data_IF_197599388711
#
_entry.id   IF_197599388711
#
_cell.length_a   1.000
_cell.length_b   1.000
_cell.length_c   1.000
_cell.angle_alpha   90.00
_cell.angle_beta   90.00
_cell.angle_gamma   90.00
#
_symmetry.space_group_name_H-M   'P 1'
#
loop_
_entity.id
_entity.type
_entity.pdbx_description
1 polymer ?
#
# COMPACT_ATOMS: atom_id res chain seq x y z
N UNK A 1 -0.93 -11.56 25.63
CA UNK A 1 -1.57 -10.23 25.75
C UNK A 1 -1.39 -9.91 24.97
N UNK A 2 -2.29 -10.25 23.93
CA UNK A 2 -1.99 -8.86 22.42
C UNK A 2 -1.81 -7.67 22.92
N UNK A 3 -0.48 -6.62 22.79
CA UNK A 3 -0.53 -5.62 23.58
C UNK A 3 -1.74 -4.88 22.49
N UNK A 4 -2.16 -4.05 22.68
CA UNK A 4 -3.24 -3.09 21.67
C UNK A 4 -2.70 -1.71 21.28
N UNK A 5 -2.38 -1.05 20.25
CA UNK A 5 -2.05 0.09 19.42
C UNK A 5 -1.91 0.90 20.57
N UNK A 6 -3.38 1.35 20.92
CA UNK A 6 -3.95 1.83 22.63
C UNK A 6 -3.01 2.35 23.29
N UNK A 7 -2.50 0.71 24.47
CA UNK A 7 -1.63 0.60 24.88
C UNK A 7 -0.34 0.84 25.21
N UNK A 8 0.21 0.88 23.82
CA UNK A 8 1.39 1.60 23.63
C UNK A 8 1.45 2.78 23.55
N UNK A 9 0.45 3.61 23.24
CA UNK A 9 0.25 4.97 22.68
C UNK A 9 0.50 5.75 24.56
N UNK A 10 -0.38 4.90 25.09
CA UNK A 10 -0.45 4.99 26.78
C UNK A 10 1.07 5.10 27.37
N UNK A 11 2.08 3.77 27.04
CA UNK A 11 3.25 3.85 27.84
C UNK A 11 4.25 4.60 26.97
N UNK A 12 4.05 5.68 26.42
CA UNK A 12 4.84 6.72 25.44
C UNK A 12 5.70 6.33 24.26
N UNK A 13 5.09 5.00 23.90
CA UNK A 13 5.53 4.59 22.54
C UNK A 13 5.64 5.02 21.60
N UNK A 14 4.31 6.31 21.34
CA UNK A 14 4.25 7.04 20.40
C UNK A 14 5.35 7.85 19.80
N UNK A 15 5.70 7.65 18.47
CA UNK A 15 6.97 8.19 18.09
C UNK A 15 6.58 9.68 17.57
N UNK A 16 5.43 9.33 16.54
CA UNK A 16 5.07 10.62 15.48
C UNK A 16 3.40 10.31 15.47
N UNK A 17 3.12 11.34 15.51
CA UNK A 17 1.58 11.81 14.92
C UNK A 17 1.07 12.56 14.10
N UNK A 18 -0.10 12.53 13.41
CA UNK A 18 -0.84 13.41 12.43
C UNK A 18 -2.26 13.23 12.65
N UNK A 19 -2.94 13.82 12.31
CA UNK A 19 -4.30 13.24 12.09
C UNK A 19 -4.70 11.98 11.32
N UNK A 20 -4.05 11.55 10.02
CA UNK A 20 -4.04 10.53 9.30
C UNK A 20 -3.58 9.22 9.84
N UNK A 21 -1.93 9.29 10.18
CA UNK A 21 -1.23 8.17 10.56
C UNK A 21 -0.42 8.28 11.69
N UNK A 22 0.16 7.18 12.78
CA UNK A 22 0.82 7.19 14.04
C UNK A 22 1.97 6.38 13.72
N UNK A 23 3.14 6.66 13.62
CA UNK A 23 4.55 5.70 14.25
C UNK A 23 4.68 5.54 15.78
N UNK A 24 4.48 4.16 15.81
CA UNK A 24 4.37 3.35 17.31
C UNK A 24 5.78 2.97 17.20
N UNK A 25 6.63 2.63 18.33
CA UNK A 25 7.39 1.75 18.90
C UNK A 25 7.03 0.39 19.31
N UNK A 26 6.36 -0.51 18.84
CA UNK A 26 6.29 -1.81 18.98
C UNK A 26 7.38 -2.95 20.04
N UNK A 27 8.35 -2.22 20.01
CA UNK A 27 9.12 -2.89 20.72
C UNK A 27 10.42 -3.66 19.89
N UNK A 28 11.41 -4.45 20.32
CA UNK A 28 12.68 -4.97 19.48
C UNK A 28 13.25 -4.61 17.95
N UNK A 29 12.99 -2.84 18.11
CA UNK A 29 13.97 -2.26 17.47
C UNK A 29 12.51 -2.00 16.22
N UNK A 30 11.34 -2.37 16.38
CA UNK A 30 10.22 -2.66 15.19
C UNK A 30 9.55 -1.00 15.18
N UNK A 31 9.12 0.09 13.93
CA UNK A 31 8.18 0.69 14.27
C UNK A 31 6.63 0.12 13.61
N UNK A 32 5.73 0.13 13.97
CA UNK A 32 4.50 -0.06 13.68
C UNK A 32 3.80 1.40 12.91
N UNK A 33 3.78 1.37 11.85
CA UNK A 33 2.75 2.61 10.91
C UNK A 33 1.25 2.11 11.00
N UNK A 34 0.56 2.84 11.48
CA UNK A 34 -1.02 3.11 11.51
C UNK A 34 -1.42 4.00 11.45
N UNK A 35 -2.99 3.21 10.30
CA UNK A 35 -3.94 4.41 9.62
C UNK A 35 -5.08 5.00 10.30
N UNK A 36 -5.44 6.18 10.29
CA UNK A 36 -6.76 6.49 11.47
C UNK A 36 -7.81 7.55 10.71
N UNK A 37 -7.97 7.63 9.37
CA UNK A 37 -8.64 8.19 8.18
C UNK A 37 -9.70 7.38 8.12
N UNK A 38 -10.60 7.87 8.11
CA UNK A 38 -12.42 7.35 7.74
C UNK A 38 -11.72 6.23 6.97
N UNK A 39 -12.18 5.00 7.31
CA UNK A 39 -11.84 3.38 6.16
C UNK A 39 -10.79 3.53 6.17
N UNK A 40 -9.52 4.19 6.68
CA UNK A 40 -8.03 4.29 6.02
C UNK A 40 -7.79 4.50 4.56
N UNK A 41 -8.92 5.79 4.12
CA UNK A 41 -8.73 6.21 3.05
C UNK A 41 -7.35 6.90 3.12
N UNK A 42 -6.52 6.71 1.74
CA UNK A 42 -5.07 7.59 1.31
C UNK A 42 -5.96 8.46 1.51
N UNK A 43 -4.84 9.54 1.64
CA UNK A 43 -4.57 10.91 2.08
C UNK A 43 -3.74 11.63 2.36
N UNK A 44 -3.40 12.74 2.36
CA UNK A 44 -2.00 13.91 1.99
C UNK A 44 -1.50 13.36 3.26
N UNK A 45 -1.99 13.41 4.42
CA UNK A 45 -1.31 13.51 5.61
C UNK A 45 -0.92 11.65 6.22
N UNK A 46 -1.67 11.27 5.52
CA UNK A 46 -1.14 9.77 5.03
C UNK A 46 0.42 9.27 4.46
N UNK A 47 0.00 10.23 3.54
CA UNK A 47 1.17 9.78 2.12
C UNK A 47 2.73 11.03 2.75
N UNK A 48 2.17 11.89 3.34
CA UNK A 48 2.97 12.47 4.23
C UNK A 48 3.92 11.61 5.65
N UNK A 49 3.34 10.87 6.16
CA UNK A 49 3.57 10.24 7.25
C UNK A 49 4.28 8.84 6.87
N UNK A 50 3.70 8.33 5.65
CA UNK A 50 4.98 7.11 5.04
C UNK A 50 6.10 7.92 4.75
N UNK A 51 6.49 8.61 4.18
CA UNK A 51 7.61 9.61 3.52
C UNK A 51 8.54 9.63 5.08
N UNK A 52 7.96 10.40 6.22
CA UNK A 52 8.26 10.34 7.53
C UNK A 52 9.11 9.51 8.40
N UNK A 53 8.22 8.54 8.49
CA UNK A 53 8.12 6.85 8.98
C UNK A 53 9.48 6.45 8.44
N UNK A 54 9.67 6.06 6.98
CA UNK A 54 10.41 5.98 6.39
C UNK A 54 12.05 6.37 7.22
N UNK A 55 12.19 7.94 6.57
CA UNK A 55 13.16 8.74 7.57
C UNK A 55 13.49 8.38 8.81
N UNK A 56 12.47 7.80 9.92
CA UNK A 56 13.09 7.66 10.95
C UNK A 56 13.20 6.71 11.10
N UNK A 57 12.73 5.07 10.28
CA UNK A 57 12.83 4.06 10.75
C UNK A 57 14.82 4.00 9.77
N UNK A 58 14.73 3.86 8.99
CA UNK A 58 16.01 4.41 8.88
C UNK A 58 17.25 3.97 9.36
N UNK A 59 17.03 5.58 10.25
CA UNK A 59 17.92 6.11 11.26
C UNK A 59 18.12 4.98 12.72
N UNK A 60 16.65 4.69 13.16
CA UNK A 60 16.58 4.78 14.96
C UNK A 60 15.87 3.05 14.77
N UNK A 61 15.49 2.51 13.88
CA UNK A 61 14.73 1.79 13.75
C UNK A 61 15.74 -0.22 12.94
N UNK A 62 15.14 -1.58 12.91
CA UNK A 62 15.45 -2.59 12.56
C UNK A 62 14.70 -2.88 11.28
N UNK A 63 13.28 -2.04 11.45
CA UNK A 63 12.31 -2.56 10.47
C UNK A 63 11.20 -2.11 10.80
N UNK A 64 9.94 -1.83 9.98
CA UNK A 64 8.96 -1.10 9.62
C UNK A 64 7.93 -2.27 9.87
N UNK A 65 6.38 -2.49 10.26
CA UNK A 65 5.18 -2.82 9.72
C UNK A 65 4.56 -1.85 9.60
N UNK A 66 3.45 -1.94 8.98
CA UNK A 66 2.39 -1.55 8.17
C UNK A 66 1.14 -2.17 8.90
N UNK A 67 0.68 -1.85 9.44
CA UNK A 67 -0.68 -2.38 9.71
C UNK A 67 -1.31 -1.54 11.10
N UNK A 68 -2.91 -2.14 11.41
CA UNK A 68 -3.89 -1.01 12.41
C UNK A 68 -4.36 -2.24 13.00
N UNK A 69 -4.90 -1.20 13.42
CA UNK A 69 -6.40 -2.76 14.51
C UNK A 69 -7.80 -1.93 13.85
N UNK A 70 -7.61 -1.41 13.42
CA UNK A 70 -9.16 -1.06 12.13
C UNK A 70 -9.39 -2.44 12.02
N UNK A 71 -11.09 -1.90 11.12
CA UNK A 71 -11.47 -3.43 10.73
C UNK A 71 -11.14 -3.42 9.06
N UNK A 72 -10.71 -2.64 9.01
CA UNK A 72 -10.10 -2.57 7.03
C UNK A 72 -8.38 -1.60 7.13
N UNK A 73 -7.84 -2.09 6.55
CA UNK A 73 -6.01 -2.25 6.03
C UNK A 73 -6.12 -0.71 5.65
N UNK A 74 -6.70 -0.58 4.45
CA UNK A 74 -7.33 0.66 3.83
C UNK A 74 -8.29 0.20 2.72
N UNK A 75 -8.95 1.60 2.69
CA UNK A 75 -10.40 1.13 1.13
C UNK A 75 -9.84 1.63 0.16
N UNK A 76 -8.26 2.77 0.28
CA UNK A 76 -7.70 3.09 -0.91
C UNK A 76 -8.00 4.28 -1.15
N UNK A 77 -7.73 5.26 -2.30
CA UNK A 77 -7.49 6.64 -2.69
C UNK A 77 -9.68 6.74 -2.39
N UNK A 78 -9.17 7.94 -1.86
CA UNK A 78 -10.64 8.99 -1.62
C UNK A 78 -11.42 9.30 -3.26
N UNK A 79 -12.24 8.50 -3.44
CA UNK A 79 -12.60 8.54 -4.81
C UNK A 79 -13.38 10.04 -5.29
N UNK A 80 -14.29 10.56 -3.72
CA UNK A 80 -14.83 11.87 -4.37
C UNK A 80 -14.21 12.76 -4.25
N UNK A 81 -12.86 12.75 -4.01
CA UNK A 81 -11.78 13.76 -4.32
C UNK A 81 -11.35 13.65 -5.61
N UNK A 82 -11.24 12.36 -5.87
CA UNK A 82 -10.39 12.51 -7.61
C UNK A 82 -11.69 12.35 -8.39
N UNK A 83 -13.19 12.55 -8.07
CA UNK A 83 -14.08 13.25 -9.11
C UNK A 83 -14.26 14.90 -8.61
N UNK A 84 -13.97 15.08 -7.89
CA UNK A 84 -13.79 16.66 -7.65
C UNK A 84 -12.84 17.44 -8.24
N UNK A 85 -11.84 16.91 -8.74
CA UNK A 85 -10.89 17.24 -8.96
C UNK A 85 -10.85 17.06 -11.08
N UNK A 86 -11.71 15.90 -11.25
CA UNK A 86 -11.72 15.83 -12.79
C UNK A 86 -13.18 17.11 -13.07
N UNK A 87 -14.46 17.24 -12.18
CA UNK A 87 -15.59 18.17 -12.68
C UNK A 87 -14.50 19.50 -12.42
N UNK A 88 -13.94 19.72 -11.92
CA UNK A 88 -13.18 20.88 -11.54
C UNK A 88 -11.73 21.66 -13.12
N UNK A 89 -11.35 20.05 -13.59
CA UNK A 89 -10.26 20.42 -14.70
C UNK A 89 -9.07 20.74 -13.63
N UNK A 90 -8.83 20.65 -12.31
CA UNK A 90 -7.81 20.47 -11.21
C UNK A 90 -6.88 19.17 -11.50
N UNK A 91 -6.64 18.55 -12.62
CA UNK A 91 -5.44 17.88 -13.05
C UNK A 91 -3.73 18.13 -12.40
N UNK A 92 -3.48 19.36 -12.15
CA UNK A 92 -2.42 19.11 -11.43
C UNK A 92 -1.97 18.81 -9.99
N UNK A 93 -3.62 19.03 -9.06
CA UNK A 93 -3.90 18.68 -7.99
C UNK A 93 -3.47 16.82 -8.08
N UNK A 94 -4.66 16.25 -8.97
CA UNK A 94 -4.67 15.21 -9.16
C UNK A 94 -4.02 14.43 -9.14
N UNK A 95 -2.49 15.06 -10.26
CA UNK A 95 -1.09 14.77 -10.73
C UNK A 95 -0.10 13.99 -9.43
N UNK A 96 -0.72 15.48 -8.51
CA UNK A 96 0.69 15.97 -7.29
C UNK A 96 -0.01 14.32 -6.22
N UNK A 97 -1.22 14.51 -6.46
CA UNK A 97 -1.32 13.76 -5.25
C UNK A 97 -1.19 12.31 -5.84
N UNK A 98 -1.48 11.96 -7.14
CA UNK A 98 -0.79 10.65 -7.23
C UNK A 98 0.71 9.99 -7.25
N UNK A 99 1.31 11.19 -7.76
CA UNK A 99 2.57 11.06 -7.53
C UNK A 99 3.32 10.97 -5.92
N UNK A 100 2.64 12.15 -5.35
CA UNK A 100 2.83 11.78 -4.01
C UNK A 100 2.68 10.02 -3.11
N UNK A 101 1.64 9.70 -3.69
CA UNK A 101 1.55 8.31 -3.44
C UNK A 101 2.66 7.04 -3.92
N UNK A 102 2.35 7.43 -5.10
CA UNK A 102 3.93 6.40 -6.07
C UNK A 102 4.99 6.95 -5.41
N UNK A 103 5.90 8.38 -5.00
CA UNK A 103 6.42 7.90 -4.14
C UNK A 103 6.82 7.59 -2.43
N UNK A 104 5.85 7.77 -1.80
CA UNK A 104 5.50 6.79 -1.07
C UNK A 104 5.90 5.69 -0.80
N UNK A 105 4.89 4.98 -1.53
CA UNK A 105 4.90 3.48 -1.99
C UNK A 105 6.57 3.34 -2.29
N UNK A 106 7.12 3.47 -3.47
CA UNK A 106 8.33 3.46 -3.73
C UNK A 106 9.36 3.62 -2.83
N UNK A 107 9.40 4.57 -1.92
CA UNK A 107 10.17 4.81 -0.49
C UNK A 107 10.04 3.81 0.65
N UNK A 108 9.10 2.75 0.56
CA UNK A 108 8.99 1.96 1.46
C UNK A 108 9.64 0.75 1.04
N UNK A 109 9.45 0.55 -0.38
CA UNK A 109 9.93 -0.51 -1.36
C UNK A 109 11.45 -0.68 -1.35
N UNK A 110 12.20 0.47 -1.81
CA UNK A 110 13.23 0.36 -1.45
C UNK A 110 14.12 1.13 -0.05
N UNK A 111 13.29 1.00 0.78
CA UNK A 111 13.80 1.27 2.33
C UNK A 111 14.98 0.30 2.20
N UNK A 112 16.19 0.46 3.28
CA UNK A 112 17.30 -0.32 3.32
C UNK A 112 16.97 -1.27 4.13
N UNK A 113 15.81 -1.08 5.21
CA UNK A 113 15.14 -1.59 6.55
C UNK A 113 13.74 -2.19 5.74
N UNK A 114 13.59 -3.81 6.12
CA UNK A 114 12.15 -4.24 5.79
C UNK A 114 10.90 -3.92 6.41
N UNK A 115 10.39 -3.36 5.51
CA UNK A 115 8.91 -3.07 5.17
C UNK A 115 7.86 -3.83 5.68
N UNK A 116 7.02 -4.13 5.98
CA UNK A 116 6.09 -5.77 6.35
C UNK A 116 4.82 -4.84 6.51
N UNK A 117 4.09 -5.38 5.27
CA UNK A 117 2.51 -4.97 5.32
C UNK A 117 1.49 -5.73 5.82
N UNK A 118 0.76 -5.66 6.47
CA UNK A 118 0.33 -6.87 7.39
C UNK A 118 -1.21 -6.45 7.24
N UNK A 119 -2.24 -6.24 6.18
CA UNK A 119 -3.38 -6.16 5.77
C UNK A 119 -4.67 -7.08 6.48
N UNK A 120 -5.92 -6.23 7.41
CA UNK A 120 -6.62 -7.17 7.45
C UNK A 120 -8.13 -6.48 7.20
N UNK A 121 -8.72 -7.23 6.85
CA UNK A 121 -10.04 -6.45 5.97
C UNK A 121 -9.88 -6.04 4.71
N UNK A 122 -10.64 -5.10 4.70
CA UNK A 122 -10.28 -4.46 2.65
C UNK A 122 -9.02 -4.12 2.83
N UNK A 123 -8.23 -4.41 1.87
CA UNK A 123 -6.96 -3.90 1.32
C UNK A 123 -6.95 -3.13 0.28
N UNK A 124 -7.96 -2.43 -0.38
CA UNK A 124 -8.05 -2.08 -1.82
C UNK A 124 -7.66 -1.19 -2.74
N UNK A 125 -7.94 -0.96 -3.76
CA UNK A 125 -6.98 0.11 -4.39
C UNK A 125 -5.96 0.24 -4.31
N UNK A 126 -5.35 1.67 -4.07
CA UNK A 126 -4.72 2.53 -3.61
C UNK A 126 -3.86 1.54 -2.37
N UNK A 127 -4.74 0.82 -1.07
CA UNK A 127 -4.27 0.05 -0.09
C UNK A 127 -3.91 -1.06 -0.37
N UNK A 128 -4.31 -1.76 -1.50
CA UNK A 128 -3.67 -2.58 -2.52
C UNK A 128 -2.08 -2.70 -2.83
N UNK A 129 -1.85 -1.48 -3.30
CA UNK A 129 -1.06 -0.54 -4.23
C UNK A 129 0.03 -0.68 -2.45
N UNK A 130 -0.34 0.08 -1.44
CA UNK A 130 1.15 0.11 -0.62
C UNK A 130 1.03 -1.71 -0.42
N UNK A 131 0.70 -2.04 -0.04
CA UNK A 131 0.41 -3.62 0.58
C UNK A 131 1.60 -4.41 -0.10
N UNK A 132 1.31 -3.85 -2.11
CA UNK A 132 1.98 -4.25 -2.65
C UNK A 132 3.74 -4.43 -2.61
N UNK A 133 3.94 -2.56 -2.43
CA UNK A 133 5.26 -2.36 -2.03
C UNK A 133 6.11 -2.21 -0.67
N UNK A 134 5.64 -3.35 0.08
CA UNK A 134 6.27 -3.93 0.78
C UNK A 134 7.56 -4.96 0.88
N UNK A 135 8.69 -5.54 1.25
CA UNK A 135 9.32 -6.54 1.45
C UNK A 135 8.82 -7.80 0.94
N UNK A 136 7.73 -7.62 2.63
CA UNK A 136 6.81 -8.78 2.74
C UNK A 136 5.25 -8.59 2.36
N UNK A 137 4.47 -8.71 2.20
CA UNK A 137 2.99 -9.03 2.51
C UNK A 137 2.78 -10.19 3.87
N UNK A 138 2.15 -9.97 4.83
CA UNK A 138 1.71 -10.70 6.17
C UNK A 138 -0.26 -10.82 5.95
N UNK A 139 -0.82 -11.07 5.64
CA UNK A 139 -2.17 -10.65 5.33
C UNK A 139 -2.69 -11.37 6.53
N UNK A 140 -3.76 -10.95 7.13
CA UNK A 140 -4.39 -12.05 8.37
C UNK A 140 -5.72 -12.81 7.49
N UNK A 141 -6.59 -13.75 8.10
CA UNK A 141 -6.53 -14.71 6.92
C UNK A 141 -7.97 -14.69 6.66
N UNK A 142 -8.27 -13.53 6.62
CA UNK A 142 -9.92 -13.15 6.55
C UNK A 142 -9.64 -11.23 6.21
N UNK A 143 -8.92 -11.59 4.70
CA UNK A 143 -8.14 -10.16 3.96
C UNK A 143 -9.01 -10.20 2.89
N UNK A 144 -9.65 -9.26 2.09
CA UNK A 144 -10.24 -9.03 1.08
C UNK A 144 -8.97 -8.03 0.40
N UNK A 145 -8.68 -8.36 -0.29
CA UNK A 145 -7.15 -7.15 -1.48
C UNK A 145 -7.61 -7.59 -3.17
N UNK A 146 -7.19 -6.47 -3.06
CA UNK A 146 -7.37 -6.41 -4.56
C UNK A 146 -7.36 -4.89 -5.57
N UNK A 147 -7.09 -4.97 -6.69
CA UNK A 147 -6.89 -3.39 -7.50
C UNK A 147 -7.94 -3.67 -8.39
N UNK A 148 -8.84 -2.44 -7.54
CA UNK A 148 -10.54 -2.21 -7.85
C UNK A 148 -10.63 -1.23 -8.62
N UNK A 149 -9.98 -0.71 -9.32
CA UNK A 149 -9.95 1.25 -9.95
C UNK A 149 -10.96 0.85 -10.88
N UNK A 150 -10.54 0.24 -11.71
CA UNK A 150 -11.21 -0.27 -13.11
C UNK A 150 -12.90 0.01 -12.61
N UNK A 151 -13.24 -0.76 -11.62
CA UNK A 151 -14.55 -0.57 -11.12
C UNK A 151 -15.57 0.34 -10.98
N UNK A 152 -14.44 1.97 -10.57
CA UNK A 152 -14.99 3.32 -10.46
C UNK A 152 -14.43 4.19 -11.96
N UNK A 153 -14.05 3.54 -12.80
CA UNK A 153 -13.48 4.14 -14.34
C UNK A 153 -12.12 4.60 -13.99
N UNK A 154 -10.99 3.95 -13.50
CA UNK A 154 -10.19 4.53 -13.38
C UNK A 154 -8.71 3.37 -13.50
N UNK A 155 -7.34 3.79 -13.10
CA UNK A 155 -6.56 2.70 -13.58
C UNK A 155 -5.30 2.94 -12.06
N UNK A 156 -5.02 1.43 -11.90
CA UNK A 156 -4.60 1.58 -10.00
C UNK A 156 -2.80 2.18 -10.84
N UNK A 157 -3.20 3.71 -10.65
CA UNK A 157 -2.21 4.90 -10.56
C UNK A 157 -0.83 4.83 -9.81
N UNK A 158 -1.14 3.89 -8.62
CA UNK A 158 -0.02 4.47 -7.18
C UNK A 158 0.81 3.37 -7.45
N UNK A 159 0.94 2.50 -8.24
CA UNK A 159 2.24 1.62 -8.67
C UNK A 159 1.04 0.23 -8.92
N UNK A 160 0.01 0.15 -8.52
CA UNK A 160 -0.75 -1.40 -9.20
C UNK A 160 -0.23 -1.78 -10.14
N UNK A 161 -0.57 -1.45 -11.35
CA UNK A 161 -0.07 -2.18 -12.84
C UNK A 161 1.20 -1.98 -12.77
N UNK A 162 2.38 -1.79 -12.12
CA UNK A 162 3.83 -1.84 -12.09
C UNK A 162 4.22 -2.98 -11.55
N UNK A 163 4.02 -3.26 -10.36
CA UNK A 163 3.72 -4.02 -9.18
C UNK A 163 3.42 -5.35 -10.19
N UNK A 164 1.85 -5.14 -10.66
CA UNK A 164 1.27 -6.63 -10.88
C UNK A 164 2.40 -7.36 -12.20
N UNK A 165 2.77 -6.06 -13.06
CA UNK A 165 3.37 -6.26 -14.27
C UNK A 165 4.75 -7.50 -13.43
N UNK A 166 5.53 -6.45 -12.46
CA UNK A 166 6.71 -6.95 -12.11
C UNK A 166 6.34 -8.57 -11.51
N UNK A 167 5.39 -8.96 -10.53
CA UNK A 167 4.73 -10.21 -10.17
C UNK A 167 5.00 -11.56 -11.36
N UNK A 168 4.01 -10.42 -12.30
CA UNK A 168 3.83 -11.91 -13.66
C UNK A 168 4.72 -12.23 -14.18
N UNK A 169 6.03 -11.14 -13.99
CA UNK A 169 7.47 -11.91 -14.64
C UNK A 169 8.37 -11.85 -14.04
N UNK A 170 8.12 -12.48 -12.63
CA UNK A 170 9.25 -12.50 -11.84
C UNK A 170 9.53 -14.59 -11.90
N UNK A 171 10.69 -14.39 -11.95
CA UNK A 171 11.14 -15.80 -12.70
C UNK A 171 11.81 -16.29 -13.88
N UNK A 172 11.19 -15.21 -15.23
CA UNK A 172 11.14 -15.06 -16.13
C UNK A 172 12.78 -14.54 -16.50
N UNK A 173 13.71 -15.46 -17.06
CA UNK A 173 15.12 -15.33 -17.02
C UNK A 173 15.37 -14.19 -18.01
N UNK A 174 16.29 -13.21 -17.51
CA UNK A 174 17.15 -12.22 -18.35
C UNK A 174 17.02 -12.85 -20.33
N UNK A 175 17.39 -11.91 -20.88
CA UNK A 175 17.34 -11.72 -22.32
C UNK A 175 15.93 -12.83 -22.68
N UNK A 176 14.93 -13.82 -21.86
CA UNK A 176 14.21 -14.22 -22.68
C UNK A 176 13.19 -13.65 -23.80
N UNK A 177 12.78 -12.41 -23.92
CA UNK A 177 12.26 -11.35 -24.32
C UNK A 177 13.01 -11.08 -26.06
N UNK A 178 14.32 -11.03 -25.48
CA UNK A 178 15.18 -10.41 -26.96
C UNK A 178 15.25 -11.68 -27.78
N UNK A 179 15.06 -12.75 -26.61
CA UNK A 179 15.17 -14.04 -27.62
C UNK A 179 14.05 -14.28 -28.45
N UNK A 180 13.07 -13.91 -28.17
CA UNK A 180 11.78 -13.76 -29.01
C UNK A 180 10.36 -14.20 -28.15
N UNK A 181 10.53 -14.73 -26.95
CA UNK A 181 9.96 -15.68 -26.42
C UNK A 181 8.47 -15.05 -26.37
N UNK A 182 7.38 -15.39 -26.69
CA UNK A 182 5.96 -14.92 -26.77
C UNK A 182 5.15 -14.76 -25.10
N UNK A 183 5.72 -13.42 -24.54
CA UNK A 183 5.02 -13.60 -22.98
C UNK A 183 3.54 -12.58 -23.14
N UNK A 184 2.77 -12.65 -24.25
CA UNK A 184 1.58 -12.66 -24.38
C UNK A 184 0.57 -12.98 -23.15
N UNK A 185 0.67 -14.30 -22.91
CA UNK A 185 0.03 -14.92 -21.83
C UNK A 185 0.00 -14.18 -20.42
N UNK A 186 1.27 -14.04 -19.91
CA UNK A 186 1.81 -13.63 -18.94
C UNK A 186 1.04 -11.70 -18.66
N UNK A 187 0.93 -11.19 -19.89
CA UNK A 187 0.22 -9.86 -19.85
C UNK A 187 -0.66 -10.18 -20.22
N UNK A 188 -1.64 -11.12 -20.70
CA UNK A 188 -2.95 -11.22 -20.49
C UNK A 188 -3.74 -11.33 -18.82
N UNK A 189 -2.43 -12.54 -18.15
CA UNK A 189 -3.10 -12.55 -16.56
C UNK A 189 -3.19 -11.18 -15.75
N UNK A 190 -1.85 -10.26 -16.01
CA UNK A 190 -1.73 -9.02 -15.45
C UNK A 190 -3.13 -8.21 -15.85
N UNK A 191 -3.46 -7.95 -17.12
CA UNK A 191 -4.76 -7.61 -18.02
C UNK A 191 -5.64 -7.52 -17.09
N UNK A 192 -5.86 -9.21 -16.74
CA UNK A 192 -7.32 -9.90 -16.77
C UNK A 192 -7.60 -9.61 -14.83
N UNK A 193 -6.71 -9.95 -14.45
CA UNK A 193 -6.54 -9.31 -12.57
C UNK A 193 -7.35 -7.99 -12.58
N UNK A 194 -6.24 -6.89 -13.32
CA UNK A 194 -6.89 -5.21 -13.15
C UNK A 194 -7.97 -5.21 -14.04
N UNK A 195 -8.22 -5.55 -15.06
CA UNK A 195 -9.38 -5.18 -16.29
C UNK A 195 -10.79 -5.89 -15.27
N UNK A 196 -10.49 -6.58 -14.47
CA UNK A 196 -11.72 -7.67 -13.84
C UNK A 196 -12.01 -6.83 -12.27
N UNK A 197 -10.87 -6.11 -11.95
CA UNK A 197 -11.25 -5.90 -10.67
C UNK A 197 -11.20 -6.99 -9.69
N UNK A 198 -10.13 -8.09 -10.04
CA UNK A 198 -10.82 -8.99 -9.19
C UNK A 198 -10.12 -8.93 -7.60
N UNK A 199 -10.73 -9.38 -6.38
CA UNK A 199 -10.26 -9.47 -5.58
C UNK A 199 -10.28 -10.20 -4.79
N UNK A 200 -8.92 -10.63 -3.80
CA UNK A 200 -8.25 -11.85 -3.52
C UNK A 200 -9.30 -12.18 -2.07
N UNK A 201 -9.97 -12.93 -1.30
CA UNK A 201 -11.06 -12.81 -0.27
C UNK A 201 -10.28 -13.61 0.78
N UNK A 202 -9.26 -13.86 1.02
CA UNK A 202 -8.42 -14.82 2.20
C UNK A 202 -6.92 -14.65 1.88
N UNK A 203 -5.92 -14.50 2.83
CA UNK A 203 -4.85 -14.65 2.92
C UNK A 203 -4.22 -15.75 1.63
N UNK A 204 -4.75 -16.62 2.01
CA UNK A 204 -3.96 -18.14 1.12
C UNK A 204 -4.41 -17.59 -0.68
N UNK A 205 -5.16 -16.42 -1.05
CA UNK A 205 -5.47 -16.46 -2.53
C UNK A 205 -5.21 -15.10 -2.56
N UNK A 206 -4.64 -14.10 -1.30
CA UNK A 206 -3.63 -13.07 -1.70
C UNK A 206 -2.36 -12.73 -2.53
#
# INVERSE_FOLDING_TARGET
PTRRSSDLKDQNKLIKKNKSASLIDIGDGVACLEFHTKMNAVDDGMIEMISEACDIVEKDFTGMVVGNHAANFSAGANIFMVLLCILKGDWDLLETSIEGLQNANMRMKYLSKPVVTAPAGLALGGGCEMAMHGAKCQPCGETYIGLVEVGVGVIPAGGGCKETMLRVTEGIPDGTIDAGMNLQHVYAKAFENIATAKVATSAAEA
#
